data_IF_330821293400
#
_entry.id   IF_330821293400
#
_cell.length_a   1.000
_cell.length_b   1.000
_cell.length_c   1.000
_cell.angle_alpha   90.00
_cell.angle_beta   90.00
_cell.angle_gamma   90.00
#
_symmetry.space_group_name_H-M   'P 1'
#
loop_
_entity.id
_entity.type
_entity.pdbx_description
1 polymer ?
#
# COMPACT_ATOMS: atom_id res chain seq x y z
N UNK A 1 6.75 38.25 13.89
CA UNK A 1 7.45 37.73 12.75
C UNK A 1 7.49 36.18 13.21
N UNK A 2 7.11 35.02 12.11
CA UNK A 2 7.68 33.89 11.98
C UNK A 2 8.96 34.02 11.99
N UNK A 3 10.07 33.25 12.46
CA UNK A 3 11.49 32.84 12.18
C UNK A 3 11.60 32.14 10.39
N UNK A 4 12.66 32.42 9.86
CA UNK A 4 12.74 31.51 8.76
C UNK A 4 12.46 30.15 9.23
N UNK A 5 13.21 29.52 9.79
CA UNK A 5 13.58 28.00 10.30
C UNK A 5 12.02 27.49 10.25
N UNK A 6 10.80 27.85 10.79
CA UNK A 6 9.96 28.09 11.51
C UNK A 6 9.34 27.73 10.09
N UNK A 7 9.54 28.76 8.72
CA UNK A 7 8.73 28.89 7.33
C UNK A 7 9.07 27.32 6.77
N UNK A 8 10.50 27.18 7.25
CA UNK A 8 11.37 26.15 6.21
C UNK A 8 10.49 24.99 6.88
N UNK A 9 10.41 24.25 7.93
CA UNK A 9 9.72 23.54 8.79
C UNK A 9 8.41 23.29 8.08
N UNK A 10 7.44 24.35 8.21
CA UNK A 10 6.18 24.25 7.82
C UNK A 10 6.05 23.89 6.24
N UNK A 11 6.79 24.57 5.50
CA UNK A 11 6.71 24.15 3.95
C UNK A 11 7.45 22.21 4.05
N UNK A 12 8.55 22.48 5.05
CA UNK A 12 8.78 21.10 4.71
C UNK A 12 7.41 19.70 5.01
N UNK A 13 6.75 20.45 6.13
CA UNK A 13 5.96 19.60 6.22
C UNK A 13 4.19 19.58 5.53
N UNK A 14 4.45 20.67 4.87
CA UNK A 14 3.12 20.52 4.00
C UNK A 14 3.51 20.01 2.47
N UNK A 15 5.15 19.92 2.20
CA UNK A 15 5.44 19.17 0.81
C UNK A 15 5.58 17.45 0.92
N UNK A 16 5.64 17.28 2.86
CA UNK A 16 5.36 15.72 2.99
C UNK A 16 3.81 15.11 3.28
N UNK A 17 2.93 16.38 3.32
CA UNK A 17 1.60 15.63 3.26
C UNK A 17 0.86 15.84 1.93
N UNK A 18 1.63 17.06 1.05
CA UNK A 18 0.83 16.85 -0.33
C UNK A 18 1.18 15.69 -1.24
N UNK A 19 2.84 15.36 -0.92
CA UNK A 19 3.22 13.73 -1.29
C UNK A 19 2.21 12.67 -0.83
N UNK A 20 1.88 12.29 0.50
CA UNK A 20 1.11 11.46 0.94
C UNK A 20 -0.03 11.17 0.35
N UNK A 21 -1.07 13.06 0.03
CA UNK A 21 -2.44 13.21 -0.31
C UNK A 21 -2.56 12.30 -1.80
N UNK A 22 -0.76 12.99 -2.46
CA UNK A 22 -0.76 12.48 -3.90
C UNK A 22 -0.91 10.57 -4.06
N UNK A 23 0.00 10.32 -3.56
CA UNK A 23 -0.15 9.12 -3.01
C UNK A 23 -1.15 7.89 -2.63
N UNK A 24 -1.73 8.82 -1.97
CA UNK A 24 -3.40 7.94 -1.38
C UNK A 24 -4.24 8.09 -2.43
N UNK A 25 -4.26 9.18 -3.49
CA UNK A 25 -5.28 9.67 -4.43
C UNK A 25 -5.19 8.39 -5.73
N UNK A 26 -3.85 8.19 -6.02
CA UNK A 26 -3.16 7.78 -7.41
C UNK A 26 -3.59 6.41 -7.13
N UNK A 27 -3.15 5.66 -5.67
CA UNK A 27 -3.71 4.36 -4.87
C UNK A 27 -5.06 3.99 -5.13
N UNK A 28 -5.56 4.97 -4.80
CA UNK A 28 -7.47 4.86 -4.93
C UNK A 28 -7.72 4.53 -6.70
N UNK A 29 -7.18 5.82 -7.23
CA UNK A 29 -7.56 5.54 -9.06
C UNK A 29 -7.61 4.36 -9.47
N UNK A 30 -6.46 3.91 -9.18
CA UNK A 30 -5.86 2.53 -10.05
C UNK A 30 -5.74 1.49 -9.22
N UNK A 31 -6.90 0.95 -9.72
CA UNK A 31 -7.32 -0.58 -9.22
C UNK A 31 -6.66 -1.38 -10.11
N UNK A 32 -5.97 -0.99 -10.98
CA UNK A 32 -5.36 -1.28 -11.91
C UNK A 32 -4.07 -2.26 -11.56
N UNK A 33 -3.27 -1.60 -10.48
CA UNK A 33 -2.24 -2.16 -9.61
C UNK A 33 -2.38 -3.46 -8.64
N UNK A 34 -2.93 -4.26 -9.27
CA UNK A 34 -2.85 -5.69 -8.85
C UNK A 34 -1.30 -6.00 -8.59
N UNK A 35 -0.98 -6.16 -7.32
CA UNK A 35 0.49 -6.79 -7.25
C UNK A 35 0.58 -8.12 -7.89
N UNK A 36 1.35 -8.22 -8.68
CA UNK A 36 1.84 -9.72 -9.36
C UNK A 36 2.56 -10.47 -8.11
N UNK A 37 2.19 -11.36 -8.09
CA UNK A 37 2.16 -12.54 -6.96
C UNK A 37 4.00 -12.42 -6.65
N UNK A 38 4.46 -12.10 -7.43
CA UNK A 38 6.44 -12.38 -7.31
C UNK A 38 6.60 -11.57 -6.08
N UNK A 39 5.88 -9.96 -6.36
CA UNK A 39 6.38 -8.65 -5.55
C UNK A 39 5.39 -8.12 -4.31
N UNK A 40 4.34 -9.43 -3.94
CA UNK A 40 3.56 -9.16 -3.28
C UNK A 40 4.23 -9.10 -1.75
N UNK A 41 5.44 -10.17 -1.50
CA UNK A 41 5.48 -10.47 0.00
C UNK A 41 6.48 -9.03 0.31
N UNK A 42 7.00 -8.61 -0.85
CA UNK A 42 8.45 -7.43 -0.49
C UNK A 42 7.39 -6.03 0.07
N UNK A 43 6.03 -6.01 -1.10
CA UNK A 43 5.70 -4.67 -1.19
C UNK A 43 4.88 -4.76 0.14
N UNK A 44 4.62 -6.00 1.05
CA UNK A 44 3.65 -6.32 2.14
C UNK A 44 4.29 -5.52 3.13
N UNK A 45 5.84 -6.32 3.25
CA UNK A 45 6.59 -6.45 4.70
C UNK A 45 7.15 -4.60 4.30
N UNK A 46 7.61 -4.09 3.26
CA UNK A 46 7.77 -2.71 3.30
C UNK A 46 6.77 -1.87 3.42
N UNK A 47 5.43 -2.11 3.69
CA UNK A 47 4.38 -1.57 3.53
C UNK A 47 4.15 -1.83 5.34
N UNK A 48 4.53 -2.70 5.44
CA UNK A 48 4.28 -2.81 7.14
C UNK A 48 5.15 -1.92 8.13
N UNK A 49 6.29 -2.40 7.26
CA UNK A 49 7.93 -1.55 7.92
C UNK A 49 7.16 0.15 7.98
N UNK A 50 7.26 0.46 7.10
CA UNK A 50 6.55 2.11 6.94
C UNK A 50 5.62 2.29 7.79
N UNK A 51 4.45 1.55 7.54
CA UNK A 51 3.66 1.93 8.86
C UNK A 51 3.93 2.24 10.21
N UNK A 52 5.14 1.32 10.65
CA UNK A 52 5.33 1.13 12.02
C UNK A 52 6.52 2.41 11.99
N UNK A 53 6.94 2.76 11.00
CA UNK A 53 7.90 3.97 11.31
C UNK A 53 6.82 5.37 10.98
N UNK A 54 6.10 5.31 10.51
CA UNK A 54 5.16 6.70 10.31
C UNK A 54 4.85 6.75 11.79
N UNK A 55 4.52 5.66 12.40
CA UNK A 55 3.68 5.89 13.67
C UNK A 55 4.96 6.12 14.85
N UNK A 56 5.73 5.59 14.78
CA UNK A 56 7.31 5.94 15.39
C UNK A 56 7.57 7.47 15.17
N UNK A 57 7.88 7.78 13.79
CA UNK A 57 8.29 9.40 13.52
C UNK A 57 7.66 10.52 13.60
N UNK A 58 6.08 9.77 13.56
CA UNK A 58 4.68 11.20 13.41
C UNK A 58 4.94 11.76 11.81
N UNK A 59 5.57 10.77 10.92
CA UNK A 59 6.06 11.71 10.29
C UNK A 59 4.70 11.06 8.75
N UNK A 60 4.33 11.53 7.80
CA UNK A 60 2.97 11.02 6.73
C UNK A 60 3.65 9.74 6.47
N UNK A 61 2.40 8.66 6.18
CA UNK A 61 3.02 7.77 5.73
C UNK A 61 3.67 7.30 4.27
N UNK A 62 2.93 8.26 3.09
CA UNK A 62 3.77 8.50 2.11
C UNK A 62 4.36 8.94 1.65
N UNK A 63 5.48 9.55 2.88
CA UNK A 63 6.59 10.38 2.79
C UNK A 63 7.86 8.83 3.29
N UNK A 64 7.39 8.18 4.03
CA UNK A 64 8.14 6.77 4.70
C UNK A 64 8.13 5.99 3.75
N UNK A 65 7.30 5.86 2.86
CA UNK A 65 6.94 4.80 1.61
C UNK A 65 8.12 5.62 0.81
N UNK A 66 8.03 6.91 0.18
CA UNK A 66 8.98 7.43 -0.86
C UNK A 66 10.29 7.20 -0.24
N UNK A 67 10.43 7.51 0.97
CA UNK A 67 11.82 7.22 1.50
C UNK A 67 12.80 6.21 1.49
N UNK A 68 11.74 5.15 1.74
CA UNK A 68 11.99 3.69 1.33
C UNK A 68 12.70 3.79 0.09
N UNK A 69 12.45 4.17 -1.08
CA UNK A 69 12.88 4.09 -2.50
C UNK A 69 13.42 5.40 -3.10
N UNK A 70 14.02 6.00 -2.19
CA UNK A 70 15.30 6.63 -1.87
C UNK A 70 16.23 6.43 -3.52
N UNK A 71 16.73 7.51 -3.93
CA UNK A 71 17.63 7.25 -5.25
C UNK A 71 17.03 6.79 -6.81
N UNK A 72 15.09 6.20 -6.18
CA UNK A 72 14.46 5.45 -7.29
C UNK A 72 13.65 6.33 -8.27
N UNK A 73 13.57 7.72 -8.44
CA UNK A 73 12.48 8.51 -8.28
C UNK A 73 11.43 7.73 -9.40
N UNK A 74 11.89 7.33 -10.64
CA UNK A 74 10.91 6.61 -12.41
C UNK A 74 10.11 5.42 -11.28
N UNK A 75 10.38 5.05 -9.65
CA UNK A 75 9.30 3.96 -9.55
C UNK A 75 8.33 4.54 -8.55
N UNK A 76 7.62 5.74 -8.94
CA UNK A 76 5.95 6.02 -8.42
C UNK A 76 5.18 4.88 -8.59
N UNK A 77 5.43 4.02 -9.36
CA UNK A 77 4.20 2.99 -9.35
C UNK A 77 4.44 1.72 -8.15
N UNK A 78 5.52 1.82 -8.06
CA UNK A 78 6.20 1.29 -6.62
C UNK A 78 5.58 1.60 -5.51
N UNK A 79 5.81 3.13 -5.43
CA UNK A 79 5.28 3.88 -3.93
C UNK A 79 3.46 4.11 -3.43
N UNK A 80 2.92 3.84 -4.96
CA UNK A 80 1.23 3.25 -5.18
C UNK A 80 1.26 2.41 -4.63
N UNK A 81 1.94 1.52 -5.20
CA UNK A 81 1.61 -0.21 -5.13
C UNK A 81 1.72 -0.17 -3.28
N UNK A 82 3.18 -0.10 -2.98
CA UNK A 82 3.22 0.36 -1.20
C UNK A 82 2.19 0.66 -0.74
N UNK A 83 1.90 2.15 -0.90
CA UNK A 83 0.71 2.77 -0.12
C UNK A 83 -0.38 2.09 -0.71
N UNK A 84 -1.04 1.39 -1.52
CA UNK A 84 -2.30 0.50 -1.38
C UNK A 84 -2.46 -0.35 -0.58
N UNK A 85 -0.91 -1.55 -0.54
CA UNK A 85 -0.90 -2.52 0.04
C UNK A 85 -1.15 -1.63 1.83
N UNK A 86 -0.66 -0.73 2.55
CA UNK A 86 -0.26 -0.12 3.45
C UNK A 86 -1.69 0.21 3.82
N UNK A 87 -2.66 1.09 3.33
CA UNK A 87 -4.14 1.47 3.37
C UNK A 87 -4.92 0.23 3.62
N UNK A 88 -4.55 -1.05 2.94
CA UNK A 88 -5.05 -2.14 3.21
C UNK A 88 -5.27 -3.01 4.40
N UNK A 89 -4.19 -2.82 5.17
CA UNK A 89 -3.42 -3.10 6.59
C UNK A 89 -4.20 -2.28 7.39
N UNK A 90 -4.40 -0.53 7.18
CA UNK A 90 -4.51 0.21 8.50
C UNK A 90 -6.26 -0.38 8.91
N UNK A 91 -6.81 -1.17 7.87
CA UNK A 91 -8.47 -1.62 7.71
C UNK A 91 -9.07 -0.14 7.12
N UNK A 92 -8.71 0.65 6.65
CA UNK A 92 -8.88 1.09 5.10
C UNK A 92 -9.34 -0.05 4.08
N UNK A 93 -10.40 -0.79 4.26
CA UNK A 93 -11.12 -1.87 3.62
C UNK A 93 -11.71 -1.23 2.48
N UNK A 94 -10.43 -1.00 1.12
CA UNK A 94 -10.63 -0.70 -0.06
C UNK A 94 -11.84 -1.64 -0.72
N UNK A 95 -12.74 -1.36 -1.60
CA UNK A 95 -13.77 -2.28 -2.36
C UNK A 95 -13.08 -3.35 -2.92
N UNK A 96 -12.03 -4.34 -2.77
CA UNK A 96 -11.87 -4.97 -3.79
C UNK A 96 -13.02 -5.39 -4.31
N UNK A 97 -13.16 -5.22 -5.33
CA UNK A 97 -14.46 -5.48 -6.19
C UNK A 97 -15.18 -6.85 -5.74
N UNK A 98 -15.61 -7.64 -5.35
CA UNK A 98 -16.55 -8.52 -4.80
C UNK A 98 -16.34 -9.79 -5.62
N UNK A 99 -15.85 -9.51 -6.69
CA UNK A 99 -15.50 -11.20 -6.96
C UNK A 99 -14.47 -12.08 -7.14
N UNK A 100 -14.95 -12.19 -5.62
CA UNK A 100 -14.97 -13.18 -5.17
C UNK A 100 -15.71 -14.78 -5.51
N UNK A 101 -15.87 -15.38 -6.70
CA UNK A 101 -16.32 -16.07 -6.72
C UNK A 101 -16.08 -16.90 -5.26
N UNK A 102 -17.07 -17.24 -4.54
CA UNK A 102 -17.04 -18.38 -3.74
C UNK A 102 -17.16 -19.69 -4.38
N UNK A 103 -15.70 -19.98 -3.97
CA UNK A 103 -15.10 -21.64 -4.06
C UNK A 103 -16.30 -22.14 -3.32
N UNK A 104 -17.67 -23.22 -4.25
CA UNK A 104 -18.59 -23.44 -3.93
C UNK A 104 -17.80 -24.48 -2.82
N UNK A 105 -18.62 -24.85 -1.93
CA UNK A 105 -17.67 -26.11 -0.84
C UNK A 105 -18.00 -27.01 -1.44
N UNK A 106 -16.58 -27.94 -1.89
CA UNK A 106 -16.48 -29.18 -2.91
C UNK A 106 -17.40 -30.00 -1.88
N UNK A 107 -18.89 -30.59 -2.81
CA UNK A 107 -18.82 -31.68 -1.85
C UNK A 107 -18.48 -33.04 -2.17
N UNK A 108 -18.50 -33.89 -0.91
CA UNK A 108 -17.44 -35.18 -0.75
C UNK A 108 -17.34 -35.74 -1.99
N UNK A 109 -16.28 -36.27 -2.55
CA UNK A 109 -15.58 -36.82 -3.78
C UNK A 109 -16.67 -37.73 -4.07
N UNK A 110 -16.67 -37.95 -5.32
CA UNK A 110 -17.42 -39.28 -5.64
C UNK A 110 -16.56 -40.52 -5.47
N UNK A 111 -17.14 -42.04 -4.89
CA UNK A 111 -16.18 -43.09 -5.00
C UNK A 111 -15.81 -43.28 -5.76
N UNK A 112 -14.14 -44.00 -5.71
CA UNK A 112 -13.81 -44.40 -6.94
C UNK A 112 -14.37 -45.74 -7.16
N UNK A 113 -14.43 -46.17 -8.56
CA UNK A 113 -15.04 -47.30 -9.14
C UNK A 113 -14.19 -48.02 -8.54
N UNK A 114 -14.66 -49.65 -8.04
CA UNK A 114 -14.11 -50.66 -7.81
C UNK A 114 -13.84 -51.28 -9.12
N UNK A 115 -12.36 -51.44 -9.04
CA UNK A 115 -12.09 -52.52 -10.57
C UNK A 115 -12.16 -53.65 -10.00
N UNK A 116 -13.03 -54.34 -10.68
CA UNK A 116 -13.44 -56.01 -10.76
C UNK A 116 -12.03 -56.86 -10.54
#
# INVERSE_FOLDING_TARGET
MPSLKTVEALCSAAMKQQLHDTLVSLALANRGYLMMPADIVDHYNSARRAIRASQESGEPLGWIVWQQLEGQPHKLDYAVRRMRVAESLEGNVFPLGSNRRRLKRRGPLPPLPRLV
#
